data_IF_407160737426
#
_entry.id   IF_407160737426
#
_cell.length_a   1.000
_cell.length_b   1.000
_cell.length_c   1.000
_cell.angle_alpha   90.00
_cell.angle_beta   90.00
_cell.angle_gamma   90.00
#
_symmetry.space_group_name_H-M   'P 1'
#
loop_
_entity.id
_entity.type
_entity.pdbx_description
1 polymer ?
#
# COMPACT_ATOMS: atom_id res chain seq x y z
N UNK A 1 22.04 7.37 3.17
CA UNK A 1 20.95 6.52 2.91
C UNK A 1 20.00 7.58 2.37
N UNK A 2 19.13 7.22 1.58
CA UNK A 2 18.22 7.65 0.77
C UNK A 2 16.94 7.09 1.17
N UNK A 3 16.09 7.64 1.30
CA UNK A 3 14.64 6.83 1.36
C UNK A 3 14.24 6.27 0.19
N UNK A 4 14.19 6.42 -0.98
CA UNK A 4 14.00 6.35 -2.29
C UNK A 4 15.04 5.13 -2.32
N UNK A 5 16.17 4.55 -1.65
CA UNK A 5 16.71 3.43 -2.07
C UNK A 5 16.37 2.47 -1.31
N UNK A 6 15.65 2.39 -0.07
CA UNK A 6 14.74 1.07 0.66
C UNK A 6 13.41 1.06 0.03
N UNK A 7 12.67 2.50 -0.59
CA UNK A 7 11.65 1.99 -1.08
C UNK A 7 11.73 1.12 -2.65
N UNK A 8 13.22 1.32 -3.41
CA UNK A 8 12.90 0.77 -4.47
C UNK A 8 13.59 -0.99 -4.45
N UNK A 9 14.41 -0.95 -3.00
CA UNK A 9 14.83 -2.73 -2.81
C UNK A 9 13.31 -3.16 -2.14
N UNK A 10 12.44 -2.53 -1.61
CA UNK A 10 11.43 -3.11 -0.94
C UNK A 10 10.14 -3.53 -2.26
N UNK A 11 10.26 -3.00 -3.01
CA UNK A 11 9.86 -2.78 -4.64
C UNK A 11 10.32 -4.17 -5.22
N UNK A 12 11.58 -4.39 -5.37
CA UNK A 12 12.57 -4.93 -6.26
C UNK A 12 11.96 -6.88 -5.27
N UNK A 13 11.89 -6.67 -3.67
CA UNK A 13 12.21 -7.68 -3.26
C UNK A 13 10.36 -8.05 -3.03
N UNK A 14 9.65 -7.54 -3.34
CA UNK A 14 8.35 -7.91 -2.94
C UNK A 14 8.17 -7.56 -1.69
N UNK A 15 8.66 -6.73 -1.23
CA UNK A 15 8.11 -6.70 0.69
C UNK A 15 6.82 -5.98 0.87
N UNK A 16 5.88 -6.42 1.84
CA UNK A 16 4.74 -5.61 1.92
C UNK A 16 5.09 -4.72 2.88
N UNK A 17 6.17 -4.96 3.30
CA UNK A 17 6.09 -3.66 4.91
C UNK A 17 7.60 -3.03 5.21
N UNK A 18 7.80 -2.31 4.93
CA UNK A 18 8.90 -1.28 5.28
C UNK A 18 9.03 -0.53 7.00
N UNK A 19 9.99 -1.11 7.89
CA UNK A 19 9.87 -0.73 9.47
C UNK A 19 11.20 0.27 9.44
N UNK A 20 10.94 1.87 9.41
CA UNK A 20 11.69 2.35 10.18
C UNK A 20 11.93 2.61 11.54
N UNK A 21 12.87 1.62 12.48
CA UNK A 21 13.28 2.04 13.86
C UNK A 21 14.24 2.85 14.00
N UNK A 22 14.71 3.13 15.20
CA UNK A 22 16.21 3.70 15.89
C UNK A 22 16.73 2.81 16.56
N UNK A 23 17.98 2.50 16.20
CA UNK A 23 18.45 1.29 16.67
C UNK A 23 18.66 -0.31 15.60
N UNK A 24 18.34 -0.23 15.06
CA UNK A 24 18.10 -1.15 13.78
C UNK A 24 18.37 -0.47 12.10
N UNK A 25 18.91 -1.58 11.69
CA UNK A 25 18.57 -0.86 9.89
C UNK A 25 17.36 -0.62 9.81
N UNK A 26 16.86 -0.32 8.33
CA UNK A 26 15.61 -0.22 7.91
C UNK A 26 15.28 -1.61 8.03
N UNK A 27 14.00 -2.33 8.15
CA UNK A 27 13.78 -3.64 8.24
C UNK A 27 12.58 -3.21 6.80
N UNK A 28 12.57 -4.50 6.17
CA UNK A 28 11.61 -5.04 4.81
C UNK A 28 11.00 -6.05 5.67
N UNK A 29 9.82 -6.19 5.11
CA UNK A 29 8.58 -7.79 5.93
C UNK A 29 8.59 -8.39 4.24
N UNK A 30 9.23 -9.48 4.52
CA UNK A 30 9.24 -10.63 3.07
C UNK A 30 8.68 -11.95 3.21
N UNK A 31 7.35 -12.04 2.83
CA UNK A 31 6.75 -13.55 3.51
C UNK A 31 6.66 -13.84 4.39
N UNK A 32 6.14 -12.95 5.60
CA UNK A 32 6.26 -12.71 6.82
C UNK A 32 7.08 -12.85 7.62
N UNK A 33 8.74 -13.03 7.07
CA UNK A 33 9.76 -12.46 7.86
C UNK A 33 10.27 -10.98 7.66
N UNK A 34 11.14 -10.47 8.28
CA UNK A 34 11.86 -9.15 8.35
C UNK A 34 13.32 -9.33 7.64
N UNK A 35 13.59 -9.14 7.52
CA UNK A 35 14.61 -8.74 6.74
C UNK A 35 15.58 -7.65 6.51
N UNK A 36 16.76 -7.25 7.38
CA UNK A 36 17.54 -5.87 7.32
C UNK A 36 17.81 -5.29 5.74
N UNK A 37 17.53 -4.07 5.61
CA UNK A 37 18.42 -3.54 4.77
C UNK A 37 19.62 -2.85 4.66
N UNK A 38 20.66 -3.44 4.12
CA UNK A 38 21.97 -3.01 5.10
C UNK A 38 21.91 -2.81 6.50
N UNK A 39 23.64 -2.65 6.69
CA UNK A 39 23.96 -3.45 7.88
C UNK A 39 23.70 -1.95 8.72
N UNK A 40 23.57 -0.86 8.70
CA UNK A 40 23.68 0.59 9.20
C UNK A 40 22.56 0.40 10.18
N UNK A 41 22.67 0.92 11.06
CA UNK A 41 21.78 0.81 12.17
C UNK A 41 21.47 2.39 11.93
N UNK A 42 19.82 2.75 12.14
CA UNK A 42 19.57 4.28 11.95
C UNK A 42 19.60 4.88 13.60
N UNK A 43 20.07 6.17 13.51
CA UNK A 43 20.38 6.59 14.92
C UNK A 43 18.85 7.52 14.26
N UNK A 44 18.93 8.47 15.36
CA UNK A 44 17.52 9.78 15.95
C UNK A 44 17.80 10.26 14.40
N UNK A 45 18.88 11.20 14.61
CA UNK A 45 18.92 11.90 13.21
C UNK A 45 18.50 11.56 11.92
N UNK A 46 19.05 10.59 11.83
CA UNK A 46 18.79 9.53 10.53
C UNK A 46 17.57 9.41 10.21
N UNK A 47 17.15 8.26 11.01
CA UNK A 47 15.79 8.07 11.27
C UNK A 47 14.77 9.26 10.61
N UNK A 48 14.48 10.24 11.58
CA UNK A 48 13.94 11.85 11.02
C UNK A 48 14.09 11.93 10.05
N UNK A 49 15.35 12.08 9.54
CA UNK A 49 15.97 12.70 8.18
C UNK A 49 15.24 11.42 7.13
N UNK A 50 15.18 10.19 7.02
CA UNK A 50 14.64 9.55 6.34
C UNK A 50 12.70 9.64 6.40
N UNK A 51 12.28 9.85 7.29
CA UNK A 51 10.90 9.84 7.68
C UNK A 51 9.96 11.47 7.12
N UNK A 52 10.74 12.50 7.49
CA UNK A 52 10.68 13.57 6.79
C UNK A 52 11.00 14.32 5.19
N UNK A 53 11.66 12.95 4.52
CA UNK A 53 11.94 13.73 3.71
C UNK A 53 10.54 13.16 2.76
N UNK A 54 9.55 12.05 3.26
CA UNK A 54 8.18 11.64 2.56
C UNK A 54 7.19 12.59 3.16
N UNK A 55 7.14 13.55 4.16
CA UNK A 55 6.43 15.00 4.36
C UNK A 55 6.19 15.80 3.81
N UNK A 56 5.06 16.31 3.68
CA UNK A 56 4.84 17.44 3.20
C UNK A 56 4.86 18.39 4.43
N UNK A 57 5.50 19.99 4.33
CA UNK A 57 4.64 21.24 5.48
C UNK A 57 3.63 20.70 6.16
N UNK A 58 2.33 20.70 6.07
CA UNK A 58 1.29 20.70 6.64
C UNK A 58 1.50 19.32 7.51
N UNK A 59 1.96 18.07 6.91
CA UNK A 59 1.69 16.91 7.60
C UNK A 59 3.00 16.80 8.45
N UNK A 60 4.13 17.71 8.00
CA UNK A 60 5.30 17.64 9.54
C UNK A 60 5.11 18.53 10.59
N UNK A 61 4.22 19.37 10.43
CA UNK A 61 3.40 20.67 11.45
C UNK A 61 2.20 19.68 12.52
N UNK A 62 1.33 18.90 11.66
CA UNK A 62 0.82 17.92 11.58
C UNK A 62 0.80 17.05 13.14
N UNK A 63 2.35 16.03 12.46
CA UNK A 63 2.73 15.15 13.14
C UNK A 63 3.64 15.56 14.34
N UNK A 64 4.34 16.71 14.41
CA UNK A 64 5.20 17.35 15.78
C UNK A 64 3.84 17.98 16.39
N UNK A 65 2.51 17.61 16.76
CA UNK A 65 1.28 18.67 17.05
C UNK A 65 0.86 17.21 17.85
N UNK A 66 0.06 16.32 17.00
CA UNK A 66 -0.37 15.05 17.25
C UNK A 66 0.67 13.71 17.44
N UNK A 67 2.18 13.64 17.27
CA UNK A 67 2.97 12.57 17.87
C UNK A 67 2.45 11.16 16.70
N UNK A 68 1.72 11.20 16.06
CA UNK A 68 0.92 10.36 15.04
C UNK A 68 0.42 10.80 14.03
N UNK A 69 0.64 10.26 12.67
CA UNK A 69 0.12 10.32 11.61
C UNK A 69 0.14 9.37 10.67
N UNK A 70 -1.34 9.43 10.13
CA UNK A 70 -1.03 7.92 8.65
C UNK A 70 -1.76 8.73 7.69
N UNK A 71 -0.72 8.44 6.60
CA UNK A 71 -1.10 8.94 5.57
C UNK A 71 -0.57 8.35 4.31
N UNK A 72 -1.11 8.71 3.09
CA UNK A 72 -0.24 8.05 2.00
C UNK A 72 0.37 9.11 1.15
N UNK A 73 1.57 8.77 0.05
CA UNK A 73 2.36 9.33 -0.45
C UNK A 73 2.46 8.26 -1.82
N UNK A 74 2.81 8.81 -3.07
CA UNK A 74 3.20 8.57 -4.21
C UNK A 74 4.37 8.83 -4.82
N UNK A 75 5.78 7.92 -5.33
CA UNK A 75 6.70 7.97 -5.37
C UNK A 75 6.42 7.38 -7.40
N UNK A 76 7.22 8.06 -8.01
CA UNK A 76 7.42 8.00 -9.16
C UNK A 76 7.78 6.72 -9.66
N UNK A 77 7.44 5.63 -10.84
CA UNK A 77 7.98 4.79 -10.93
C UNK A 77 8.03 3.83 -9.48
N UNK A 78 7.62 3.83 -8.32
CA UNK A 78 7.79 2.93 -7.42
C UNK A 78 6.25 2.18 -6.85
N UNK A 79 5.61 3.50 -6.94
CA UNK A 79 3.78 3.05 -6.62
C UNK A 79 3.70 4.10 -5.49
N UNK A 80 2.39 3.64 -4.69
CA UNK A 80 1.78 3.97 -3.72
C UNK A 80 2.36 3.74 -2.24
N UNK A 81 2.47 3.84 -1.63
CA UNK A 81 2.92 3.40 -0.11
C UNK A 81 1.50 4.36 0.79
N UNK A 82 1.09 3.48 1.76
CA UNK A 82 0.36 4.16 2.78
C UNK A 82 1.48 3.57 3.97
N UNK A 83 2.03 4.84 4.91
CA UNK A 83 3.09 5.73 6.11
C UNK A 83 1.86 5.60 7.52
N UNK A 84 2.53 4.83 8.24
CA UNK A 84 1.76 5.47 9.96
C UNK A 84 3.36 5.80 10.34
N UNK A 85 3.37 6.94 10.77
CA UNK A 85 4.39 7.66 11.70
C UNK A 85 3.76 7.95 12.91
N UNK A 86 5.34 7.42 13.93
CA UNK A 86 4.41 7.69 15.01
C UNK A 86 5.98 7.93 15.98
N UNK A 87 5.98 8.79 17.79
CA UNK A 87 6.90 8.20 18.43
C UNK A 87 7.04 6.79 18.85
N UNK A 88 8.50 6.86 19.43
CA UNK A 88 8.41 5.64 19.85
C UNK A 88 9.27 5.39 21.12
N UNK A 89 9.43 5.63 22.76
CA UNK A 89 10.74 5.96 23.20
C UNK A 89 11.31 7.06 23.48
N UNK A 90 10.53 8.48 22.95
CA UNK A 90 11.17 8.95 22.49
C UNK A 90 11.89 9.60 21.63
N UNK A 91 11.80 8.40 20.38
CA UNK A 91 12.27 8.70 18.96
C UNK A 91 11.19 8.35 17.57
N UNK A 92 11.07 9.00 16.50
CA UNK A 92 10.34 8.74 15.23
C UNK A 92 10.28 7.58 14.84
N UNK A 93 9.77 6.85 14.58
CA UNK A 93 9.30 5.52 14.06
C UNK A 93 8.25 5.55 12.80
N UNK A 94 8.49 4.97 11.53
CA UNK A 94 7.48 4.57 10.78
C UNK A 94 7.20 3.09 10.06
N UNK A 95 6.09 2.87 10.39
CA UNK A 95 5.73 1.65 9.16
C UNK A 95 5.29 2.02 7.75
N UNK A 96 5.79 1.50 6.88
CA UNK A 96 5.19 1.88 5.65
C UNK A 96 4.89 0.89 4.63
N UNK A 97 3.71 0.74 4.30
CA UNK A 97 2.93 -0.26 3.66
C UNK A 97 2.94 0.01 2.11
N UNK A 98 3.67 -0.54 0.92
CA UNK A 98 3.33 -0.68 -0.36
C UNK A 98 1.35 -1.35 -0.59
N UNK A 99 1.10 -0.20 -1.88
CA UNK A 99 -0.11 -0.62 -2.28
C UNK A 99 -0.10 -0.94 -3.28
N UNK A 100 -0.76 -2.06 -3.99
CA UNK A 100 -1.02 -2.75 -4.86
C UNK A 100 -1.06 -2.14 -6.11
N UNK A 101 -0.63 -1.97 -6.98
CA UNK A 101 -0.79 -1.42 -8.49
C UNK A 101 -1.27 -2.72 -9.69
N UNK A 102 -0.50 -3.59 -9.37
CA UNK A 102 -1.15 -5.06 -10.04
C UNK A 102 -1.75 -5.52 -9.92
N UNK A 103 -2.91 -5.68 -10.26
CA UNK A 103 -4.30 -6.57 -9.90
C UNK A 103 -4.66 -7.29 -10.82
N UNK A 104 -4.30 -8.98 -10.33
CA UNK A 104 -4.14 -10.35 -10.81
C UNK A 104 -5.76 -10.63 -11.72
N UNK A 105 -5.65 -10.94 -12.81
CA UNK A 105 -6.66 -11.29 -13.60
C UNK A 105 -7.24 -12.54 -12.64
N UNK A 106 -8.77 -12.56 -13.14
CA UNK A 106 -9.74 -13.92 -12.54
C UNK A 106 -9.22 -15.73 -12.71
N UNK A 107 -7.61 -15.38 -14.05
CA UNK A 107 -7.58 -16.64 -14.29
C UNK A 107 -6.50 -17.11 -13.64
N UNK A 108 -5.68 -15.49 -13.28
CA UNK A 108 -4.64 -16.03 -12.62
C UNK A 108 -4.74 -16.32 -11.03
N UNK A 109 -6.00 -15.61 -10.38
CA UNK A 109 -6.36 -16.20 -9.14
C UNK A 109 -7.25 -17.65 -9.32
N UNK A 110 -7.31 -18.40 -10.39
CA UNK A 110 -8.34 -19.57 -10.74
C UNK A 110 -9.65 -19.34 -10.33
N UNK A 111 -10.36 -18.00 -10.30
CA UNK A 111 -11.69 -17.52 -9.69
C UNK A 111 -12.69 -18.41 -10.87
N UNK A 112 -13.77 -19.17 -10.24
CA UNK A 112 -14.93 -19.58 -11.62
C UNK A 112 -15.20 -18.09 -12.18
N UNK A 113 -15.06 -19.00 -13.38
CA UNK A 113 -16.07 -17.84 -14.92
C UNK A 113 -16.78 -17.01 -14.11
N UNK A 114 -18.15 -18.13 -13.56
CA UNK A 114 -19.36 -17.24 -13.16
C UNK A 114 -19.64 -16.47 -12.69
N UNK A 115 -17.83 -16.05 -11.68
CA UNK A 115 -17.85 -14.52 -11.75
C UNK A 115 -18.06 -13.62 -12.06
N UNK A 116 -17.74 -13.87 -13.11
CA UNK A 116 -17.48 -12.89 -14.66
C UNK A 116 -19.03 -12.21 -14.73
N UNK A 117 -20.22 -12.94 -14.50
CA UNK A 117 -21.44 -12.43 -14.66
C UNK A 117 -21.89 -11.42 -14.28
N UNK A 118 -21.55 -11.20 -12.93
CA UNK A 118 -21.42 -10.36 -11.95
C UNK A 118 -21.17 -8.90 -12.50
N UNK A 119 -20.17 -8.81 -13.57
CA UNK A 119 -19.78 -7.56 -14.38
C UNK A 119 -20.61 -7.31 -15.46
N UNK A 120 -21.53 -7.88 -15.62
CA UNK A 120 -22.88 -7.72 -16.57
C UNK A 120 -23.78 -7.39 -15.80
N UNK A 121 -24.06 -7.10 -14.45
CA UNK A 121 -24.86 -6.81 -14.23
C UNK A 121 -25.02 -4.87 -14.20
N UNK A 122 -26.37 -4.66 -14.13
CA UNK A 122 -26.38 -2.77 -14.14
C UNK A 122 -27.17 -2.45 -12.98
N UNK A 123 -27.72 -3.30 -12.32
CA UNK A 123 -27.81 -2.79 -10.76
C UNK A 123 -28.00 -4.15 -10.17
N UNK A 124 -28.10 -3.60 -8.69
CA UNK A 124 -28.01 -4.95 -7.70
C UNK A 124 -27.06 -4.64 -6.92
N UNK A 125 -27.05 -5.62 -5.66
CA UNK A 125 -26.02 -5.87 -4.80
C UNK A 125 -25.13 -7.05 -4.58
N UNK A 126 -24.02 -7.11 -4.84
CA UNK A 126 -23.37 -7.91 -4.74
C UNK A 126 -22.24 -8.16 -3.45
N UNK A 127 -22.13 -9.08 -2.52
CA UNK A 127 -21.44 -9.25 -1.04
C UNK A 127 -20.23 -10.55 -1.45
N UNK A 128 -19.40 -9.71 -1.04
CA UNK A 128 -17.71 -10.70 -0.66
C UNK A 128 -17.85 -10.47 0.83
N UNK A 129 -17.93 -12.19 0.90
CA UNK A 129 -17.59 -12.04 2.55
C UNK A 129 -16.49 -13.30 2.75
N UNK A 130 -16.25 -13.38 4.04
CA UNK A 130 -14.99 -14.00 4.57
C UNK A 130 -13.96 -13.59 5.71
N UNK A 131 -13.47 -14.82 6.07
CA UNK A 131 -12.54 -14.28 6.93
C UNK A 131 -11.22 -13.12 6.70
N UNK A 132 -10.16 -12.60 7.36
CA UNK A 132 -9.43 -12.03 6.99
C UNK A 132 -8.29 -12.70 6.54
N UNK A 133 -7.77 -12.72 5.15
CA UNK A 133 -6.48 -13.16 4.04
C UNK A 133 -7.48 -13.92 3.39
N UNK A 134 -9.10 -14.19 3.18
CA UNK A 134 -9.83 -15.06 1.82
C UNK A 134 -9.67 -14.80 0.70
N UNK A 135 -8.97 -13.49 0.13
CA UNK A 135 -9.13 -13.06 -0.62
C UNK A 135 -9.96 -11.91 -1.18
N UNK A 136 -10.79 -11.69 -0.59
CA UNK A 136 -12.02 -10.51 -0.29
C UNK A 136 -11.58 -9.53 -1.63
N UNK A 137 -10.65 -8.59 -0.91
CA UNK A 137 -10.34 -6.90 -1.80
C UNK A 137 -9.20 -7.67 -2.76
N UNK A 138 -8.67 -8.95 -2.95
CA UNK A 138 -8.31 -8.94 -4.27
C UNK A 138 -9.16 -9.89 -5.48
N UNK A 139 -10.05 -10.44 -4.76
CA UNK A 139 -11.45 -10.66 -5.69
C UNK A 139 -12.50 -9.19 -6.06
N UNK A 140 -12.76 -8.46 -5.04
CA UNK A 140 -13.49 -7.39 -5.48
C UNK A 140 -12.61 -6.27 -6.69
N UNK A 141 -11.11 -6.24 -6.13
CA UNK A 141 -10.48 -5.68 -7.35
C UNK A 141 -10.36 -6.30 -8.46
N UNK A 142 -10.54 -7.67 -8.99
CA UNK A 142 -10.37 -8.38 -10.04
C UNK A 142 -11.48 -8.03 -10.84
N UNK A 143 -12.65 -7.93 -10.05
CA UNK A 143 -14.08 -7.70 -10.18
C UNK A 143 -13.81 -6.61 -11.29
N UNK A 144 -13.52 -5.58 -10.62
CA UNK A 144 -13.24 -3.85 -10.84
C UNK A 144 -13.05 -3.93 -11.85
N UNK A 145 -11.43 -4.55 -11.88
CA UNK A 145 -10.62 -4.19 -12.70
C UNK A 145 -11.13 -4.87 -14.43
N UNK A 146 -11.62 -5.72 -14.29
CA UNK A 146 -12.58 -6.63 -15.38
C UNK A 146 -13.86 -5.85 -16.02
N UNK A 147 -14.55 -4.82 -15.13
CA UNK A 147 -15.18 -4.09 -15.79
C UNK A 147 -14.67 -2.93 -16.05
N UNK A 148 -13.65 -2.24 -15.65
CA UNK A 148 -12.67 -1.26 -16.11
C UNK A 148 -12.22 -1.52 -17.77
N UNK A 149 -11.52 -2.58 -17.72
CA UNK A 149 -11.60 -3.03 -19.00
C UNK A 149 -12.24 -3.52 -20.01
N UNK A 150 -13.78 -3.23 -19.99
CA UNK A 150 -15.09 -3.70 -20.59
C UNK A 150 -15.91 -3.48 -20.89
N UNK A 151 -16.01 -2.13 -19.66
CA UNK A 151 -17.00 -1.09 -20.24
C UNK A 151 -16.53 0.38 -19.48
N UNK A 152 -17.46 1.23 -20.05
CA UNK A 152 -17.24 3.03 -20.35
C UNK A 152 -18.18 3.39 -19.40
N UNK A 153 -17.74 3.24 -18.10
CA UNK A 153 -18.50 3.66 -17.15
C UNK A 153 -17.68 4.55 -16.05
N UNK A 154 -18.73 5.17 -14.96
CA UNK A 154 -17.45 5.81 -14.02
C UNK A 154 -18.36 4.83 -12.83
N UNK A 155 -17.04 4.38 -12.13
CA UNK A 155 -16.53 3.59 -11.23
C UNK A 155 -15.72 4.69 -9.74
N UNK A 156 -16.68 4.22 -8.98
CA UNK A 156 -16.58 4.73 -7.32
C UNK A 156 -16.31 4.13 -6.34
N UNK A 157 -15.27 3.55 -5.91
CA UNK A 157 -14.76 2.66 -4.61
C UNK A 157 -13.83 3.81 -3.89
N UNK A 158 -14.64 3.12 -2.04
CA UNK A 158 -14.84 3.36 -0.77
C UNK A 158 -13.96 2.52 -0.26
N UNK A 159 -12.74 3.09 0.19
CA UNK A 159 -12.27 1.91 0.87
C UNK A 159 -10.97 2.30 1.88
N UNK A 160 -11.32 1.77 3.28
CA UNK A 160 -10.83 2.47 4.52
C UNK A 160 -9.54 0.65 4.62
N UNK A 161 -8.55 0.51 4.54
CA UNK A 161 -7.50 1.26 3.53
C UNK A 161 -7.76 1.40 1.87
N UNK A 162 -7.30 1.74 0.98
CA UNK A 162 -7.26 1.27 -0.23
C UNK A 162 -5.84 0.04 -0.40
N UNK A 163 -6.54 -1.02 -0.98
CA UNK A 163 -5.48 -2.07 -1.24
C UNK A 163 -4.92 -2.04 -2.42
N UNK A 164 -5.98 -1.72 -3.70
CA UNK A 164 -5.46 -1.77 -4.64
C UNK A 164 -5.52 -0.54 -5.84
N UNK A 165 -4.72 -0.21 -6.29
CA UNK A 165 -4.75 0.96 -7.33
C UNK A 165 -5.69 0.70 -8.52
N UNK A 166 -6.95 0.97 -9.27
CA UNK A 166 -7.01 1.15 -10.55
C UNK A 166 -6.15 2.09 -11.37
N UNK A 167 -6.14 1.65 -12.36
CA UNK A 167 -5.81 2.76 -13.33
C UNK A 167 -6.92 3.20 -14.63
N UNK A 168 -7.10 4.20 -14.79
CA UNK A 168 -7.85 4.71 -16.12
C UNK A 168 -7.84 3.66 -17.09
N UNK A 169 -8.89 2.81 -17.77
CA UNK A 169 -9.07 2.03 -18.78
C UNK A 169 -10.26 2.83 -19.77
N UNK A 170 -10.87 1.68 -19.43
CA UNK A 170 -12.37 2.31 -20.40
C UNK A 170 -13.26 3.26 -19.55
N UNK A 171 -12.79 2.81 -17.97
CA UNK A 171 -13.56 3.81 -17.05
C UNK A 171 -13.01 4.46 -16.63
N UNK A 172 -13.91 5.30 -16.18
CA UNK A 172 -13.11 6.74 -15.12
C UNK A 172 -13.38 6.51 -13.73
#
# INVERSE_FOLDING_TARGET
MKIIDILQEAKEKKASDIHLVVGRPPMLRKHGSLEAFGDETLNPEAAKMLIYSILNEEQRVKFELEKELDFSFGVKDLGRFRANIHYQRGTIAAALRSINTEIPTMSELGLPEVLKNFTEYNNGLVLVTGPTGSGKSTTLATLIDEINRTKAEHIITIEDPIEYLHRHQKCI
#
